data_IF_460197940287
#
_entry.id   IF_460197940287
#
_cell.length_a   1.000
_cell.length_b   1.000
_cell.length_c   1.000
_cell.angle_alpha   90.00
_cell.angle_beta   90.00
_cell.angle_gamma   90.00
#
_symmetry.space_group_name_H-M   'P 1'
#
loop_
_entity.id
_entity.type
_entity.pdbx_description
1 polymer ?
#
# COMPACT_ATOMS: atom_id res chain seq x y z
N UNK A 1 4.10 7.10 -11.96
CA UNK A 1 4.99 7.26 -13.56
C UNK A 1 3.24 7.76 -14.30
N UNK A 2 2.15 7.26 -14.90
CA UNK A 2 1.22 7.60 -15.62
C UNK A 2 0.25 8.83 -15.54
N UNK A 3 0.69 8.99 -13.88
CA UNK A 3 -0.06 10.41 -13.35
C UNK A 3 0.67 11.54 -13.96
N UNK A 4 1.97 12.11 -13.53
CA UNK A 4 2.40 13.11 -14.45
C UNK A 4 2.56 13.37 -15.77
N UNK A 5 2.95 12.33 -16.61
CA UNK A 5 2.63 12.34 -18.11
C UNK A 5 1.32 12.70 -18.47
N UNK A 6 0.07 12.42 -17.68
CA UNK A 6 -1.26 12.90 -18.29
C UNK A 6 -1.21 14.55 -17.63
N UNK A 7 -0.27 14.73 -16.40
CA UNK A 7 -0.39 16.46 -16.00
C UNK A 7 0.30 17.12 -17.37
N UNK A 8 1.59 16.38 -17.51
CA UNK A 8 2.27 17.26 -18.94
C UNK A 8 1.21 17.69 -20.25
N UNK A 9 0.51 16.63 -20.50
CA UNK A 9 -0.26 16.46 -21.71
C UNK A 9 -0.92 17.35 -21.55
N UNK A 10 -2.07 18.00 -20.37
CA UNK A 10 -2.98 18.54 -20.02
C UNK A 10 -2.19 20.11 -20.23
N UNK A 11 -0.78 20.16 -19.21
CA UNK A 11 0.14 21.54 -19.57
C UNK A 11 0.30 21.92 -21.27
N UNK A 12 0.63 21.13 -21.88
CA UNK A 12 0.88 21.19 -23.17
C UNK A 12 -0.54 21.88 -23.81
N UNK A 13 -1.30 21.45 -23.55
CA UNK A 13 -2.64 21.54 -24.31
C UNK A 13 -3.49 23.01 -23.83
N UNK A 14 -2.66 23.59 -22.80
CA UNK A 14 -3.16 24.65 -22.07
C UNK A 14 -2.40 26.09 -22.88
N UNK A 15 -1.11 26.31 -23.61
CA UNK A 15 -0.28 26.62 -24.13
C UNK A 15 -1.34 27.33 -25.78
N UNK A 16 -2.44 26.25 -26.21
CA UNK A 16 -3.03 26.42 -27.67
C UNK A 16 -4.72 26.77 -27.08
N UNK A 17 -5.18 27.13 -25.97
CA UNK A 17 -6.61 27.21 -26.20
C UNK A 17 -6.97 28.40 -24.97
N UNK A 18 -8.16 29.33 -25.42
CA UNK A 18 -8.65 30.64 -24.70
C UNK A 18 -8.85 30.31 -23.22
N UNK A 19 -9.36 31.84 -22.42
CA UNK A 19 -9.08 31.57 -21.08
C UNK A 19 -10.37 30.46 -20.57
N UNK A 20 -11.34 30.12 -21.68
CA UNK A 20 -12.27 29.17 -20.84
C UNK A 20 -11.46 27.98 -19.99
N UNK A 21 -10.59 27.79 -20.93
CA UNK A 21 -9.70 26.45 -20.94
C UNK A 21 -8.29 26.46 -19.45
N UNK A 22 -8.60 28.00 -19.17
CA UNK A 22 -7.58 28.37 -17.51
C UNK A 22 -8.58 28.02 -16.39
N UNK A 23 -9.81 28.24 -16.68
CA UNK A 23 -10.72 28.17 -15.67
C UNK A 23 -10.87 26.44 -15.40
N UNK A 24 -11.42 25.46 -16.63
CA UNK A 24 -11.21 24.70 -16.67
C UNK A 24 -10.53 24.01 -15.62
N UNK A 25 -9.44 23.94 -16.40
CA UNK A 25 -7.85 23.20 -15.96
C UNK A 25 -7.78 23.75 -14.14
N UNK A 26 -8.12 24.79 -14.05
CA UNK A 26 -7.66 24.74 -12.13
C UNK A 26 -9.42 24.33 -11.85
N UNK A 27 -9.84 24.16 -12.04
CA UNK A 27 -11.50 23.53 -11.50
C UNK A 27 -11.12 21.77 -11.73
N UNK A 28 -10.33 21.28 -12.61
CA UNK A 28 -9.82 19.95 -12.69
C UNK A 28 -8.64 19.63 -11.93
N UNK A 29 -7.96 20.84 -11.67
CA UNK A 29 -6.29 20.22 -11.04
C UNK A 29 -7.15 20.44 -8.89
N UNK A 30 -8.04 21.13 -8.76
CA UNK A 30 -8.75 21.09 -7.42
C UNK A 30 -9.75 19.95 -7.70
N UNK A 31 -10.63 19.48 -8.13
CA UNK A 31 -11.42 18.20 -8.24
C UNK A 31 -9.86 17.03 -8.42
N UNK A 32 -8.77 17.31 -8.72
CA UNK A 32 -7.85 15.74 -8.71
C UNK A 32 -7.10 16.20 -7.24
N UNK A 33 -6.88 17.03 -6.81
CA UNK A 33 -6.39 17.51 -5.33
C UNK A 33 -7.18 16.91 -4.23
N UNK A 34 -8.50 17.30 -4.26
CA UNK A 34 -9.52 16.58 -3.58
C UNK A 34 -9.61 15.51 -3.64
N UNK A 35 -9.58 14.34 -4.70
CA UNK A 35 -9.88 13.17 -4.81
C UNK A 35 -8.19 12.71 -4.25
N UNK A 36 -6.83 12.99 -4.28
CA UNK A 36 -5.85 12.79 -3.51
C UNK A 36 -6.48 12.91 -2.26
N UNK A 37 -6.83 13.95 -1.55
CA UNK A 37 -6.81 14.07 -0.12
C UNK A 37 -7.68 13.41 0.13
N UNK A 38 -8.83 12.67 -0.35
CA UNK A 38 -9.62 11.75 0.36
C UNK A 38 -9.47 10.28 -0.21
N UNK A 39 -8.23 10.15 -0.99
CA UNK A 39 -7.48 9.12 -1.15
C UNK A 39 -6.49 8.70 0.50
N UNK A 40 -5.58 10.11 0.47
CA UNK A 40 -5.16 10.21 1.96
C UNK A 40 -5.72 9.75 3.02
N UNK A 41 -6.77 10.75 3.09
CA UNK A 41 -7.63 10.30 4.26
C UNK A 41 -8.08 9.03 4.75
N UNK A 42 -8.48 7.97 3.57
CA UNK A 42 -8.77 6.80 3.38
C UNK A 42 -7.83 5.98 4.04
N UNK A 43 -6.22 6.05 4.02
CA UNK A 43 -5.25 5.74 4.07
C UNK A 43 -4.90 5.83 5.95
N UNK A 44 -5.15 6.97 6.05
CA UNK A 44 -4.68 7.22 7.66
C UNK A 44 -6.30 6.48 8.70
N UNK A 45 -7.35 6.23 7.79
CA UNK A 45 -8.52 5.40 8.30
C UNK A 45 -8.37 3.90 7.72
N UNK A 46 -7.09 3.18 7.45
CA UNK A 46 -6.67 1.59 7.55
C UNK A 46 -6.20 1.89 8.69
N UNK A 47 -6.78 1.12 9.66
CA UNK A 47 -5.89 0.90 11.02
C UNK A 47 -5.01 0.31 10.32
N UNK A 48 -4.20 0.83 11.17
CA UNK A 48 -2.95 0.05 11.14
C UNK A 48 -2.73 -1.15 11.80
N UNK A 49 -2.76 -2.28 10.77
CA UNK A 49 -2.86 -3.80 11.78
C UNK A 49 -1.69 -3.61 12.42
N UNK A 50 -1.68 -3.43 13.96
CA UNK A 50 -1.44 -3.14 14.20
C UNK A 50 -0.14 -4.80 14.67
N UNK A 51 0.84 -4.41 14.00
CA UNK A 51 1.47 -5.97 14.14
C UNK A 51 1.57 -5.65 15.97
N UNK A 52 0.56 -6.55 15.94
CA UNK A 52 0.49 -7.85 17.80
C UNK A 52 1.72 -8.33 17.52
N UNK A 53 3.23 -7.98 17.37
CA UNK A 53 4.44 -9.42 17.58
C UNK A 53 4.19 -9.09 19.24
N UNK A 54 3.21 -10.45 19.26
CA UNK A 54 2.85 -11.56 20.20
C UNK A 54 3.99 -11.73 20.81
N UNK A 55 4.84 -11.14 22.13
CA UNK A 55 5.87 -11.54 22.87
C UNK A 55 5.69 -12.71 22.81
N UNK A 56 7.28 -13.21 22.35
CA UNK A 56 7.07 -14.66 21.78
C UNK A 56 7.25 -15.56 23.37
N UNK A 57 7.53 -14.62 24.79
CA UNK A 57 7.45 -15.07 25.78
C UNK A 57 6.41 -15.78 26.27
N UNK A 58 5.40 -15.19 25.84
CA UNK A 58 3.61 -16.07 26.29
C UNK A 58 2.98 -17.48 25.24
N UNK A 59 4.11 -17.96 24.48
CA UNK A 59 3.41 -18.89 23.50
C UNK A 59 3.97 -19.84 23.66
N UNK A 60 3.53 -21.28 24.09
CA UNK A 60 3.72 -22.29 24.52
C UNK A 60 3.85 -23.21 23.30
N UNK A 61 5.16 -22.76 22.62
CA UNK A 61 4.87 -23.52 21.15
C UNK A 61 4.47 -25.24 20.86
N UNK A 62 5.18 -26.37 22.57
CA UNK A 62 5.00 -27.37 22.36
C UNK A 62 4.13 -28.05 22.49
N UNK A 63 3.07 -27.16 23.13
CA UNK A 63 1.60 -27.69 23.77
C UNK A 63 0.67 -26.96 22.47
N UNK A 64 1.28 -26.68 21.51
CA UNK A 64 -0.01 -26.06 19.98
C UNK A 64 -0.36 -27.24 19.66
N UNK A 65 -1.49 -27.66 19.15
CA UNK A 65 -1.97 -28.26 17.81
C UNK A 65 -1.02 -28.13 16.49
N UNK A 66 -1.22 -28.67 14.99
CA UNK A 66 -0.10 -28.59 14.63
C UNK A 66 -1.23 -27.32 13.48
N UNK A 67 -2.31 -27.30 13.35
CA UNK A 67 -2.87 -26.43 13.09
C UNK A 67 -2.88 -25.23 13.88
N UNK A 68 -2.77 -24.88 14.73
CA UNK A 68 -2.16 -23.68 15.90
C UNK A 68 -0.94 -23.12 14.79
N UNK A 69 -0.45 -24.12 14.94
CA UNK A 69 1.50 -24.17 14.50
C UNK A 69 0.98 -23.22 13.19
N UNK A 70 0.68 -24.32 12.39
CA UNK A 70 0.29 -23.45 11.16
C UNK A 70 -0.06 -22.12 10.91
N UNK A 71 -0.97 -21.74 11.44
CA UNK A 71 -1.69 -20.56 11.92
C UNK A 71 -0.61 -19.60 12.08
N UNK A 72 0.11 -20.03 13.42
CA UNK A 72 0.89 -19.14 13.65
C UNK A 72 2.17 -18.90 12.86
N UNK A 73 2.65 -19.42 12.01
CA UNK A 73 3.76 -19.46 11.05
C UNK A 73 3.04 -18.67 9.86
N UNK A 74 1.86 -18.94 9.52
CA UNK A 74 1.65 -17.95 8.69
C UNK A 74 1.14 -16.50 8.71
N UNK A 75 1.60 -16.31 10.37
CA UNK A 75 1.05 -14.88 10.92
C UNK A 75 2.82 -14.14 10.74
N UNK A 76 3.76 -15.10 11.11
CA UNK A 76 4.95 -13.99 10.71
C UNK A 76 5.90 -14.34 9.45
N UNK A 77 5.70 -15.16 8.87
CA UNK A 77 6.67 -15.82 7.82
C UNK A 77 5.41 -15.23 6.12
N UNK A 78 6.31 -14.48 5.73
CA UNK A 78 5.87 -14.16 4.49
C UNK A 78 6.29 -15.21 3.20
N UNK A 79 7.73 -15.65 2.67
CA UNK A 79 7.86 -17.13 1.93
C UNK A 79 8.72 -17.48 2.54
N UNK A 80 8.63 -18.77 1.99
CA UNK A 80 10.03 -19.74 2.50
C UNK A 80 10.30 -20.03 0.90
N UNK A 81 11.53 -19.51 0.64
CA UNK A 81 12.63 -19.65 -0.21
C UNK A 81 13.27 -20.78 0.03
N UNK A 82 12.87 -22.24 -1.04
CA UNK A 82 13.36 -23.48 -0.93
C UNK A 82 14.64 -23.05 -2.47
N UNK A 83 15.40 -23.73 -2.00
CA UNK A 83 16.75 -23.92 -3.10
C UNK A 83 17.53 -25.59 -3.05
N UNK A 84 18.39 -25.92 -4.45
CA UNK A 84 18.45 -27.16 -3.86
C UNK A 84 19.30 -27.51 -2.70
N UNK A 85 20.29 -26.14 -1.94
CA UNK A 85 20.75 -26.61 -0.77
C UNK A 85 20.69 -25.94 0.65
N UNK A 86 19.76 -25.18 -0.05
CA UNK A 86 19.09 -23.95 1.31
C UNK A 86 17.51 -23.52 1.26
N UNK A 87 17.39 -23.47 2.66
CA UNK A 87 15.81 -22.65 3.17
C UNK A 87 16.14 -21.09 3.48
N UNK A 88 15.46 -20.59 2.82
CA UNK A 88 15.78 -19.23 3.22
C UNK A 88 14.32 -19.14 3.60
N UNK A 89 13.60 -18.14 5.14
CA UNK A 89 12.65 -17.84 5.54
C UNK A 89 12.29 -16.58 5.55
N UNK A 90 11.62 -15.76 4.92
CA UNK A 90 11.06 -14.66 4.88
C UNK A 90 10.61 -13.80 5.62
N UNK A 91 10.47 -13.43 6.56
CA UNK A 91 9.70 -12.72 7.64
C UNK A 91 8.86 -11.63 7.18
N UNK A 92 7.83 -11.25 7.96
CA UNK A 92 6.83 -10.04 7.67
C UNK A 92 7.38 -8.74 8.12
#
# INVERSE_FOLDING_TARGET
>A
MLIEEKINNLILSLENASSVTAEYINSRIEALHQEKQDIMKSFTHIPQKQNEIANFSDFDWENLSIEEKNKVARSFIEKVILTKNNVEIVFK
#
